data_IF_783829969325
#
_entry.id   IF_783829969325
#
_cell.length_a   1.000
_cell.length_b   1.000
_cell.length_c   1.000
_cell.angle_alpha   90.00
_cell.angle_beta   90.00
_cell.angle_gamma   90.00
#
_symmetry.space_group_name_H-M   'P 1'
#
loop_
_entity.id
_entity.type
_entity.pdbx_description
1 polymer ?
#
# COMPACT_ATOMS: atom_id res chain seq x y z
N UNK A 1 38.68 25.26 76.83
CA UNK A 1 37.69 23.74 77.38
C UNK A 1 36.55 23.76 76.40
N UNK A 2 36.50 22.60 76.15
CA UNK A 2 35.41 22.10 75.66
C UNK A 2 34.43 22.90 74.63
N UNK A 3 33.64 22.68 73.38
CA UNK A 3 33.57 21.51 72.83
C UNK A 3 32.55 21.20 71.65
N UNK A 4 32.42 21.68 70.44
CA UNK A 4 30.96 20.33 69.94
C UNK A 4 29.98 20.76 69.26
N UNK A 5 29.04 21.03 68.68
CA UNK A 5 29.40 20.62 67.26
C UNK A 5 27.92 21.40 66.26
N UNK A 6 27.99 22.20 64.89
CA UNK A 6 28.19 20.47 64.07
C UNK A 6 26.52 20.98 63.46
N UNK A 7 25.79 22.04 63.01
CA UNK A 7 24.48 21.99 62.62
C UNK A 7 24.30 22.43 61.02
N UNK A 8 24.19 20.95 59.98
CA UNK A 8 23.63 20.81 58.73
C UNK A 8 22.41 21.83 58.31
N UNK A 9 22.74 22.15 57.22
CA UNK A 9 21.36 22.77 56.54
C UNK A 9 21.20 21.79 55.57
N UNK A 10 19.48 20.87 55.40
CA UNK A 10 19.44 19.94 54.52
C UNK A 10 18.67 20.26 53.76
N UNK A 11 18.55 19.93 52.45
CA UNK A 11 18.44 20.32 50.79
C UNK A 11 17.15 19.78 51.43
N UNK A 12 16.29 20.75 51.23
CA UNK A 12 14.76 20.67 51.10
C UNK A 12 14.34 20.87 49.44
N UNK A 13 15.09 20.74 48.90
CA UNK A 13 14.83 20.94 47.29
C UNK A 13 14.56 19.38 46.59
N UNK A 14 15.02 18.70 46.96
CA UNK A 14 14.65 16.83 46.42
C UNK A 14 13.26 16.17 46.73
N UNK A 15 12.42 16.71 47.96
CA UNK A 15 11.69 16.27 48.33
C UNK A 15 9.93 17.14 47.66
N UNK A 16 10.00 18.15 46.76
CA UNK A 16 9.02 18.64 45.93
C UNK A 16 8.99 18.07 44.77
N UNK A 17 9.30 17.48 44.02
CA UNK A 17 9.59 16.09 42.97
C UNK A 17 8.89 14.98 43.12
N UNK A 18 8.70 14.81 44.86
CA UNK A 18 8.51 13.67 44.85
C UNK A 18 6.66 12.97 45.65
N UNK A 19 5.97 14.38 44.98
CA UNK A 19 4.85 14.71 46.02
C UNK A 19 3.59 14.75 44.60
N UNK A 20 3.68 13.69 43.77
CA UNK A 20 3.24 13.37 42.52
C UNK A 20 2.62 11.79 42.53
N UNK A 21 1.36 12.13 42.72
CA UNK A 21 1.05 10.38 42.56
C UNK A 21 0.80 9.53 43.57
N UNK A 22 -0.01 9.56 44.51
CA UNK A 22 -1.20 8.32 45.66
C UNK A 22 -1.68 7.86 44.74
N UNK A 23 -0.70 7.08 43.65
CA UNK A 23 -0.95 5.12 43.47
C UNK A 23 -0.19 4.62 43.91
N UNK A 24 -0.97 3.79 44.77
CA UNK A 24 -0.79 2.34 45.57
C UNK A 24 0.03 1.14 44.64
N UNK A 25 1.00 1.47 44.27
CA UNK A 25 2.07 0.87 43.34
C UNK A 25 3.08 0.31 44.30
N UNK A 26 3.16 -1.47 43.59
CA UNK A 26 4.50 -2.15 44.51
C UNK A 26 5.87 -1.38 44.35
N UNK A 27 6.06 -1.85 45.75
CA UNK A 27 7.04 -1.52 45.74
C UNK A 27 8.44 -1.69 44.65
N UNK A 28 8.81 -0.88 44.27
CA UNK A 28 9.58 -1.30 43.05
C UNK A 28 9.39 -0.78 41.25
N UNK A 29 8.32 -0.04 41.57
CA UNK A 29 8.24 0.19 40.46
C UNK A 29 8.80 1.66 40.06
N UNK A 30 8.92 1.83 39.04
CA UNK A 30 9.69 3.24 38.70
C UNK A 30 8.75 4.15 37.99
N UNK A 31 8.43 5.48 38.29
CA UNK A 31 8.03 6.03 37.38
C UNK A 31 8.92 7.25 36.41
N UNK A 32 9.26 7.34 35.04
CA UNK A 32 10.23 8.49 34.67
C UNK A 32 8.95 9.18 33.26
N UNK A 33 8.68 10.17 33.94
CA UNK A 33 7.85 11.20 32.73
C UNK A 33 6.63 10.42 32.90
N UNK A 34 6.01 9.92 31.47
CA UNK A 34 4.99 9.61 31.73
C UNK A 34 5.39 7.71 30.78
N UNK A 35 6.51 7.22 31.80
CA UNK A 35 6.54 5.66 32.01
C UNK A 35 5.99 5.25 32.81
N UNK A 36 5.58 4.31 32.99
CA UNK A 36 5.48 3.36 34.46
C UNK A 36 6.31 2.06 34.10
N UNK A 37 7.45 1.57 34.67
CA UNK A 37 7.67 0.59 34.93
C UNK A 37 7.79 -0.26 35.85
N UNK A 38 7.40 -1.75 35.90
CA UNK A 38 7.23 -2.61 37.05
C UNK A 38 8.00 -4.12 36.66
N UNK A 39 9.32 -3.74 36.02
CA UNK A 39 9.60 -5.07 35.26
C UNK A 39 10.10 -6.06 36.66
N UNK A 40 10.11 -7.12 36.27
CA UNK A 40 10.88 -8.03 36.90
C UNK A 40 10.42 -7.97 38.81
N UNK A 41 9.59 -7.69 38.65
CA UNK A 41 8.79 -7.60 40.40
C UNK A 41 8.00 -8.97 40.89
N UNK A 42 7.90 -9.97 40.36
CA UNK A 42 7.49 -11.23 40.77
C UNK A 42 5.83 -10.74 40.69
N UNK A 43 5.11 -9.86 40.12
CA UNK A 43 3.54 -9.54 40.38
C UNK A 43 2.81 -10.50 39.59
N UNK A 44 1.32 -10.68 40.03
CA UNK A 44 0.56 -11.55 39.60
C UNK A 44 -0.39 -11.28 39.13
N UNK A 45 -0.56 -9.55 39.09
CA UNK A 45 -1.65 -9.05 39.03
C UNK A 45 -1.41 -7.82 38.40
N UNK A 46 -2.20 -7.41 37.34
CA UNK A 46 -1.75 -6.09 37.29
C UNK A 46 -2.03 -5.14 38.43
N UNK A 47 -1.36 -3.82 38.84
CA UNK A 47 -1.84 -3.02 40.18
C UNK A 47 -3.29 -1.76 39.67
N UNK A 48 -4.07 -1.89 40.44
CA UNK A 48 -5.61 -1.67 40.35
C UNK A 48 -5.98 -0.34 40.07
N UNK A 49 -4.84 0.71 40.58
CA UNK A 49 -4.60 1.88 40.15
C UNK A 49 -3.43 2.59 39.10
N UNK A 50 -3.63 2.72 38.41
CA UNK A 50 -2.46 3.67 37.12
C UNK A 50 -2.08 4.84 37.26
N UNK A 51 -1.42 5.40 36.91
CA UNK A 51 -1.21 7.03 37.02
C UNK A 51 -2.13 7.43 35.49
N UNK A 52 -2.95 8.40 35.79
CA UNK A 52 -3.39 8.64 34.40
C UNK A 52 -2.66 9.46 33.02
N UNK A 53 -1.42 9.84 33.21
CA UNK A 53 -0.49 10.68 32.46
C UNK A 53 -0.01 9.56 32.33
N UNK A 54 0.45 8.50 32.30
CA UNK A 54 1.40 6.86 31.61
C UNK A 54 0.86 7.08 30.32
N UNK A 55 1.49 7.00 29.74
CA UNK A 55 1.48 7.21 27.75
C UNK A 55 1.99 5.34 28.08
N UNK A 56 3.34 5.16 28.61
CA UNK A 56 4.13 3.43 28.41
C UNK A 56 4.36 2.74 29.51
N UNK A 57 3.25 1.75 29.80
CA UNK A 57 3.13 0.63 30.76
C UNK A 57 4.01 -0.21 30.04
N UNK A 58 5.47 -0.41 31.44
CA UNK A 58 6.35 -2.03 31.17
C UNK A 58 5.92 -2.63 32.66
N UNK A 59 5.42 -4.22 32.51
CA UNK A 59 4.98 -5.15 33.07
C UNK A 59 5.69 -6.61 32.76
N UNK A 60 6.77 -6.03 32.11
CA UNK A 60 7.55 -7.50 31.41
C UNK A 60 8.28 -8.09 32.44
N UNK A 61 8.62 -9.19 32.14
CA UNK A 61 9.54 -10.19 33.22
C UNK A 61 8.60 -10.56 34.78
N UNK A 62 7.36 -10.20 35.22
CA UNK A 62 6.54 -10.67 35.57
C UNK A 62 5.81 -12.27 35.92
N UNK A 63 4.68 -12.18 36.50
CA UNK A 63 3.81 -13.63 36.90
C UNK A 63 2.68 -13.54 36.19
N UNK A 64 2.58 -12.58 35.77
CA UNK A 64 0.68 -12.36 35.49
C UNK A 64 0.17 -13.46 34.81
N UNK A 65 -0.69 -13.69 34.93
CA UNK A 65 -1.48 -15.53 34.54
C UNK A 65 -2.83 -14.47 33.72
N UNK A 66 -3.56 -13.52 34.07
CA UNK A 66 -4.63 -12.72 33.35
C UNK A 66 -4.52 -11.38 33.84
N UNK A 67 -5.42 -10.98 32.47
CA UNK A 67 -5.71 -9.41 32.69
C UNK A 67 -7.55 -9.27 32.59
N UNK A 68 -7.48 -8.68 33.57
CA UNK A 68 -9.26 -7.91 33.98
C UNK A 68 -9.93 -7.24 32.52
N UNK A 69 -11.17 -7.25 33.04
CA UNK A 69 -12.00 -6.31 31.92
C UNK A 69 -11.38 -5.18 32.45
N UNK A 70 -11.06 -4.44 31.51
CA UNK A 70 -10.48 -2.71 31.48
C UNK A 70 -9.69 -2.64 32.74
N UNK A 71 -8.49 -3.63 32.61
CA UNK A 71 -6.85 -3.14 33.57
C UNK A 71 -6.29 -1.98 33.15
N UNK A 72 -6.77 -1.23 31.77
CA UNK A 72 -5.86 -0.35 31.51
C UNK A 72 -7.08 0.91 31.24
N UNK A 73 -8.22 0.48 31.40
CA UNK A 73 -9.49 1.76 31.06
C UNK A 73 -8.78 3.02 32.02
N UNK A 74 -9.51 4.16 31.53
CA UNK A 74 -9.09 5.57 31.78
C UNK A 74 -7.77 6.13 32.11
N UNK A 75 -6.79 5.78 30.98
CA UNK A 75 -5.84 6.21 31.13
C UNK A 75 -5.64 6.78 29.76
N UNK A 76 -5.98 8.03 29.48
CA UNK A 76 -6.13 8.51 27.98
C UNK A 76 -4.96 8.93 27.03
N UNK A 77 -3.49 8.51 27.88
CA UNK A 77 -2.61 8.80 26.81
C UNK A 77 -2.05 7.49 27.00
N UNK A 78 -2.38 6.82 27.06
CA UNK A 78 -1.85 5.33 26.64
C UNK A 78 -1.57 5.36 25.60
N UNK A 79 -0.31 4.40 25.28
CA UNK A 79 0.06 4.42 23.44
C UNK A 79 0.61 2.81 23.72
N UNK A 80 1.23 2.78 24.47
CA UNK A 80 2.56 1.60 24.70
C UNK A 80 2.30 0.54 25.68
N UNK A 81 1.89 -1.30 25.67
CA UNK A 81 2.31 -1.73 27.03
C UNK A 81 2.90 -3.03 26.56
N UNK A 82 3.82 -2.69 27.31
CA UNK A 82 4.35 -4.21 27.02
C UNK A 82 4.26 -5.62 28.48
N UNK A 83 4.05 -6.42 27.84
CA UNK A 83 3.44 -6.96 28.94
C UNK A 83 4.53 -8.75 28.40
N UNK A 84 5.98 -8.55 27.89
CA UNK A 84 6.33 -9.49 27.99
C UNK A 84 7.06 -10.34 28.84
N UNK A 85 6.76 -11.85 28.79
CA UNK A 85 7.91 -13.00 29.71
C UNK A 85 6.80 -12.81 31.01
N UNK A 86 5.49 -13.34 30.32
CA UNK A 86 4.66 -13.24 31.69
C UNK A 86 3.76 -14.59 31.44
N UNK A 87 2.86 -14.91 31.89
CA UNK A 87 1.73 -16.08 31.94
C UNK A 87 1.00 -16.13 31.62
N UNK A 88 0.50 -15.06 30.80
CA UNK A 88 -0.94 -14.63 29.87
C UNK A 88 -1.16 -15.79 28.76
N UNK A 89 -2.11 -16.82 29.39
CA UNK A 89 -2.87 -18.58 28.48
C UNK A 89 -3.98 -17.24 27.87
N UNK A 90 -4.48 -16.49 28.08
CA UNK A 90 -5.61 -16.16 27.45
C UNK A 90 -6.16 -14.39 28.40
N UNK A 91 -6.84 -13.67 27.36
CA UNK A 91 -7.23 -12.21 27.45
C UNK A 91 -8.72 -12.13 27.59
N UNK A 92 -9.34 -11.52 28.65
CA UNK A 92 -10.92 -11.75 28.98
C UNK A 92 -11.09 -10.86 28.31
N UNK A 93 -12.43 -11.11 27.61
CA UNK A 93 -12.93 -10.02 26.70
C UNK A 93 -13.34 -8.60 27.75
N UNK A 94 -12.66 -7.66 26.80
CA UNK A 94 -12.91 -5.82 27.70
C UNK A 94 -12.02 -6.14 28.09
N UNK A 95 -10.73 -6.55 28.03
CA UNK A 95 -9.64 -6.47 28.77
C UNK A 95 -8.88 -5.03 28.17
N UNK A 96 -8.93 -4.69 26.97
CA UNK A 96 -8.70 -3.17 25.99
C UNK A 96 -9.70 -2.38 25.95
N UNK A 97 -10.62 -2.45 27.05
CA UNK A 97 -12.39 -1.73 26.70
C UNK A 97 -11.74 -0.04 26.96
N UNK A 98 -12.04 0.93 26.02
CA UNK A 98 -12.14 1.81 25.93
C UNK A 98 -10.09 2.55 25.85
N UNK A 99 -9.32 1.46 25.08
CA UNK A 99 -8.24 2.15 24.56
C UNK A 99 -7.76 1.62 22.95
N UNK A 100 -8.66 2.98 22.60
CA UNK A 100 -8.36 2.77 21.36
C UNK A 100 -7.26 3.62 20.68
N UNK A 101 -6.28 4.19 21.70
CA UNK A 101 -5.15 4.84 21.58
C UNK A 101 -3.82 4.12 21.40
N UNK A 102 -3.84 3.04 21.79
CA UNK A 102 -2.93 2.08 22.37
C UNK A 102 -2.06 1.60 20.46
N UNK A 103 -0.63 1.95 20.38
CA UNK A 103 -0.07 1.96 19.17
C UNK A 103 0.74 0.51 18.79
N UNK A 104 1.31 0.62 20.03
CA UNK A 104 2.22 -0.70 20.59
C UNK A 104 1.78 -1.58 21.59
N UNK A 105 1.42 -3.23 21.36
CA UNK A 105 1.22 -4.00 22.19
C UNK A 105 2.26 -4.88 22.23
N UNK A 106 2.97 -5.32 22.97
CA UNK A 106 3.62 -6.44 23.15
C UNK A 106 3.25 -7.81 24.12
N UNK A 107 3.07 -8.82 23.75
CA UNK A 107 2.23 -9.91 24.48
C UNK A 107 3.24 -11.06 24.03
N UNK A 108 4.39 -10.92 24.00
CA UNK A 108 5.67 -12.09 23.54
C UNK A 108 6.20 -12.64 24.39
N UNK A 109 6.81 -13.68 24.18
CA UNK A 109 7.26 -14.70 25.60
C UNK A 109 6.18 -15.16 26.60
N UNK A 110 4.88 -15.03 26.02
CA UNK A 110 3.55 -16.20 27.17
C UNK A 110 2.97 -17.30 26.60
N UNK A 111 2.06 -17.30 27.01
CA UNK A 111 1.15 -18.79 26.78
C UNK A 111 -0.15 -18.46 26.14
N UNK A 112 -0.31 -17.68 25.15
CA UNK A 112 -1.26 -17.76 24.25
C UNK A 112 -1.94 -19.13 23.62
N UNK A 113 -2.40 -19.36 23.72
CA UNK A 113 -3.01 -20.69 22.58
C UNK A 113 -4.09 -20.63 21.76
N UNK A 114 -4.49 -19.70 21.88
CA UNK A 114 -5.75 -19.27 20.35
C UNK A 114 -5.71 -17.44 20.57
N UNK A 115 -5.58 -17.21 19.39
CA UNK A 115 -6.29 -15.29 19.55
C UNK A 115 -7.55 -15.54 18.78
N UNK A 116 -8.52 -14.97 19.71
CA UNK A 116 -10.00 -14.81 19.78
C UNK A 116 -10.10 -13.25 19.03
N UNK A 117 -11.61 -13.38 18.45
CA UNK A 117 -11.66 -12.18 17.86
C UNK A 117 -11.86 -11.04 18.83
N UNK A 118 -12.09 -11.25 20.41
CA UNK A 118 -12.72 -10.21 21.14
C UNK A 118 -11.15 -10.02 21.41
N UNK A 119 -9.85 -9.99 21.37
CA UNK A 119 -8.79 -10.07 22.02
C UNK A 119 -8.28 -8.55 21.66
N UNK A 120 -8.62 -8.43 20.49
CA UNK A 120 -7.68 -7.07 19.61
C UNK A 120 -9.30 -6.08 19.25
N UNK A 121 -10.38 -6.79 19.28
CA UNK A 121 -11.44 -5.83 18.75
C UNK A 121 -11.38 -4.20 18.71
N UNK A 122 -11.03 -3.85 19.92
CA UNK A 122 -10.68 -2.69 20.46
C UNK A 122 -9.98 -1.49 20.56
N UNK A 123 -8.97 -2.33 19.84
CA UNK A 123 -7.37 -1.79 19.34
C UNK A 123 -7.20 -0.97 18.07
N UNK A 124 -8.23 -0.83 17.35
CA UNK A 124 -8.41 0.12 16.48
C UNK A 124 -7.15 1.29 15.70
N UNK A 125 -6.35 1.49 16.71
CA UNK A 125 -5.27 2.91 16.71
C UNK A 125 -3.80 1.47 16.81
N UNK A 126 -3.61 0.12 16.78
CA UNK A 126 -2.71 -0.41 17.14
C UNK A 126 -2.20 -0.38 15.57
N UNK A 127 -0.95 -0.15 15.99
CA UNK A 127 0.22 -0.22 14.87
C UNK A 127 1.10 -1.34 14.48
N UNK A 128 1.58 -1.72 15.61
CA UNK A 128 2.76 -3.03 15.96
C UNK A 128 2.37 -4.20 16.95
N UNK A 129 1.69 -5.29 16.83
CA UNK A 129 1.74 -6.21 17.19
C UNK A 129 2.52 -7.46 17.62
N UNK A 130 2.90 -7.72 18.79
CA UNK A 130 4.40 -8.72 18.85
C UNK A 130 3.35 -9.63 19.68
N UNK A 131 3.05 -10.84 19.49
CA UNK A 131 2.99 -12.22 19.84
C UNK A 131 3.75 -13.30 19.38
N UNK A 132 4.87 -13.21 19.57
CA UNK A 132 6.48 -14.24 19.00
C UNK A 132 6.31 -15.16 20.51
N UNK A 133 6.95 -16.40 19.84
CA UNK A 133 7.25 -17.04 21.63
C UNK A 133 6.15 -17.28 22.38
N UNK A 134 4.99 -17.89 22.04
CA UNK A 134 3.92 -18.06 22.64
C UNK A 134 3.33 -19.30 22.53
N UNK A 135 2.33 -19.81 22.39
CA UNK A 135 1.82 -21.52 22.35
C UNK A 135 0.93 -21.25 21.33
N UNK A 136 0.35 -20.53 20.34
CA UNK A 136 -0.68 -20.25 19.70
C UNK A 136 -0.81 -21.41 18.35
N UNK A 137 -1.33 -22.04 18.48
CA UNK A 137 -2.19 -22.84 17.45
C UNK A 137 -3.10 -22.36 16.62
N UNK A 138 -3.90 -21.10 16.77
CA UNK A 138 -4.88 -20.82 16.06
C UNK A 138 -4.88 -19.37 16.08
N UNK A 139 -5.34 -18.88 14.80
CA UNK A 139 -5.87 -17.85 14.85
C UNK A 139 -7.75 -17.29 14.58
N UNK A 140 -8.50 -16.74 14.82
CA UNK A 140 -9.35 -16.52 14.23
C UNK A 140 -9.84 -15.72 13.07
N UNK A 141 -10.45 -16.13 12.42
CA UNK A 141 -10.85 -15.00 11.06
C UNK A 141 -11.01 -14.30 11.18
N UNK A 142 -11.71 -13.29 11.77
CA UNK A 142 -11.67 -12.13 11.86
C UNK A 142 -11.62 -11.32 13.42
N UNK A 143 -10.07 -12.05 13.90
CA UNK A 143 -9.34 -11.34 14.77
C UNK A 143 -8.64 -10.09 14.82
N UNK A 144 -8.05 -10.18 13.13
CA UNK A 144 -7.20 -8.42 12.57
C UNK A 144 -7.48 -7.89 12.14
N UNK A 145 -9.23 -8.04 11.58
CA UNK A 145 -9.89 -7.15 10.39
C UNK A 145 -10.28 -5.76 11.15
N UNK A 146 -10.50 -5.71 12.37
CA UNK A 146 -10.63 -4.55 12.93
C UNK A 146 -9.29 -3.35 12.96
N UNK A 147 -8.36 -3.67 12.76
CA UNK A 147 -7.14 -3.29 13.32
C UNK A 147 -6.55 -2.62 11.59
N UNK A 148 -7.54 -1.58 11.22
CA UNK A 148 -7.03 -0.98 10.33
C UNK A 148 -5.75 -0.32 10.03
N UNK A 149 -5.04 0.29 11.12
CA UNK A 149 -3.93 0.92 11.20
C UNK A 149 -2.77 -0.07 11.48
N UNK A 150 -2.72 -1.15 11.70
CA UNK A 150 -2.25 -2.30 11.73
C UNK A 150 -0.81 -2.01 10.48
N UNK A 151 0.29 -2.32 11.43
CA UNK A 151 1.56 -1.73 10.06
C UNK A 151 2.51 -3.29 9.89
N UNK A 152 2.54 -3.62 11.58
CA UNK A 152 3.41 -4.65 11.71
C UNK A 152 2.31 -6.11 13.04
N UNK A 153 2.62 -7.35 12.16
CA UNK A 153 2.38 -8.39 13.60
C UNK A 153 3.69 -9.20 13.53
N UNK A 154 3.85 -9.74 14.42
CA UNK A 154 5.28 -10.88 14.49
C UNK A 154 4.11 -11.65 15.31
N UNK A 155 4.01 -13.22 14.80
CA UNK A 155 3.90 -14.82 15.40
C UNK A 155 4.41 -15.60 15.28
N UNK A 156 5.78 -15.45 15.04
CA UNK A 156 6.91 -16.26 15.08
C UNK A 156 7.13 -17.29 16.30
N UNK A 157 7.34 -18.53 15.91
CA UNK A 157 7.76 -19.09 16.78
C UNK A 157 6.89 -19.50 17.95
N UNK A 158 5.70 -19.68 17.15
CA UNK A 158 4.16 -20.00 17.86
C UNK A 158 3.83 -21.38 17.23
N UNK A 159 3.28 -22.09 17.21
CA UNK A 159 2.37 -23.49 16.75
C UNK A 159 1.11 -23.83 15.53
N UNK A 160 1.31 -22.48 15.02
CA UNK A 160 0.66 -22.04 13.87
C UNK A 160 0.62 -22.93 12.63
N UNK A 161 -0.90 -24.05 12.65
CA UNK A 161 -0.75 -24.69 11.36
C UNK A 161 -1.52 -24.47 10.02
N UNK A 162 -1.99 -23.08 10.28
CA UNK A 162 -2.98 -22.56 9.21
C UNK A 162 -2.71 -20.69 9.88
N UNK A 163 -3.14 -20.10 8.89
CA UNK A 163 -3.40 -18.44 8.75
C UNK A 163 -4.44 -18.12 8.27
N UNK A 164 -5.11 -17.37 8.61
CA UNK A 164 -6.87 -17.01 7.48
C UNK A 164 -5.93 -15.70 6.99
N UNK A 165 -5.36 -15.85 5.99
CA UNK A 165 -4.57 -15.13 5.09
C UNK A 165 -6.01 -13.85 3.94
N UNK A 166 -7.02 -14.07 3.92
CA UNK A 166 -8.10 -13.56 3.56
C UNK A 166 -8.30 -12.43 4.68
N UNK A 167 -8.18 -12.45 5.53
CA UNK A 167 -8.66 -11.75 6.93
C UNK A 167 -7.59 -10.16 6.82
N UNK A 168 -6.51 -10.60 5.49
CA UNK A 168 -5.95 -9.62 5.55
C UNK A 168 -5.14 -9.10 4.11
N UNK A 169 -6.29 -9.63 3.28
CA UNK A 169 -5.95 -9.28 2.27
C UNK A 169 -6.30 -7.85 1.90
N UNK A 170 -7.47 -6.86 2.30
CA UNK A 170 -7.73 -5.66 2.26
C UNK A 170 -6.98 -4.58 3.57
N UNK A 171 -6.09 -4.99 4.17
CA UNK A 171 -5.43 -4.09 5.20
C UNK A 171 -4.61 -3.10 4.52
N UNK A 172 -5.19 -2.17 4.74
CA UNK A 172 -4.53 -0.95 4.21
C UNK A 172 -3.17 -0.52 4.35
N UNK A 173 -2.78 -0.74 5.48
CA UNK A 173 -1.73 -0.32 6.18
C UNK A 173 -0.44 -1.41 6.81
N UNK A 174 -0.97 -2.79 6.38
CA UNK A 174 0.01 -3.76 6.77
C UNK A 174 0.76 -3.62 5.89
N UNK A 175 2.49 -4.33 6.39
CA UNK A 175 3.71 -4.17 5.74
C UNK A 175 4.08 -5.15 5.97
N UNK A 176 4.40 -5.72 7.53
CA UNK A 176 4.79 -7.04 8.37
C UNK A 176 4.45 -7.78 8.63
N UNK A 177 4.32 -9.27 8.11
CA UNK A 177 3.69 -10.41 8.57
C UNK A 177 4.63 -11.32 9.23
N UNK A 178 5.09 -11.20 10.60
CA UNK A 178 6.35 -12.14 10.27
C UNK A 178 5.35 -13.96 11.01
N UNK A 179 5.14 -15.02 10.35
CA UNK A 179 5.12 -16.29 10.41
C UNK A 179 5.86 -17.27 10.22
N UNK A 180 6.65 -17.03 10.84
CA UNK A 180 8.48 -18.22 10.80
C UNK A 180 8.26 -18.61 12.08
N UNK A 181 9.15 -19.77 12.04
CA UNK A 181 9.29 -20.81 12.99
C UNK A 181 8.16 -20.99 14.07
N UNK A 182 7.06 -21.66 12.77
CA UNK A 182 5.80 -22.04 12.83
C UNK A 182 5.78 -23.60 12.40
N UNK A 183 4.43 -24.11 12.32
CA UNK A 183 3.88 -25.20 12.04
C UNK A 183 3.12 -25.74 10.91
N UNK A 184 3.17 -24.68 10.07
CA UNK A 184 2.52 -24.81 8.47
C UNK A 184 2.72 -26.10 7.50
N UNK A 185 1.71 -26.79 7.09
CA UNK A 185 2.33 -28.20 6.40
C UNK A 185 1.69 -27.54 4.69
N UNK A 186 1.20 -26.57 5.19
CA UNK A 186 0.42 -26.30 3.31
C UNK A 186 0.20 -24.87 3.56
N UNK A 187 0.49 -23.89 2.40
CA UNK A 187 -0.03 -22.48 2.17
C UNK A 187 -0.71 -22.25 0.93
N UNK A 188 -1.98 -21.74 1.35
CA UNK A 188 -3.18 -21.23 0.70
C UNK A 188 -2.55 -20.05 -0.58
N UNK A 189 -1.91 -20.76 -1.75
CA UNK A 189 -0.67 -20.09 -2.42
C UNK A 189 -1.80 -18.50 -3.12
N UNK A 190 -3.01 -18.93 -3.76
CA UNK A 190 -4.00 -18.24 -4.27
C UNK A 190 -4.46 -17.21 -3.59
N UNK A 191 -4.58 -17.50 -1.98
CA UNK A 191 -4.72 -15.95 -1.23
C UNK A 191 -3.43 -15.50 -0.74
N UNK A 192 -2.40 -16.35 -1.02
CA UNK A 192 -1.16 -15.06 -0.95
C UNK A 192 -0.91 -14.50 -2.04
N UNK A 193 -1.10 -14.98 -3.16
CA UNK A 193 -0.78 -14.33 -4.23
C UNK A 193 -1.99 -12.99 -4.71
N UNK A 194 -2.94 -13.05 -3.88
CA UNK A 194 -3.87 -12.15 -4.11
C UNK A 194 -3.87 -11.03 -3.12
N UNK A 195 -2.97 -11.22 -2.26
CA UNK A 195 -2.32 -9.66 -1.07
C UNK A 195 -1.68 -9.12 -2.12
N UNK A 196 -1.70 -7.81 -1.22
CA UNK A 196 -0.95 -6.29 -1.76
C UNK A 196 0.58 -6.28 -1.70
N UNK A 197 1.37 -6.41 -2.46
CA UNK A 197 3.09 -6.52 -2.77
C UNK A 197 3.96 -6.11 -1.87
N UNK A 198 3.17 -5.01 -1.18
CA UNK A 198 3.66 -4.96 -0.17
C UNK A 198 3.82 -5.38 1.08
N UNK A 199 2.34 -6.52 1.26
CA UNK A 199 2.29 -7.13 2.03
C UNK A 199 3.08 -8.78 2.08
N UNK A 200 3.22 -9.25 0.67
CA UNK A 200 4.13 -10.16 0.45
C UNK A 200 5.58 -9.95 0.78
N UNK A 201 6.03 -8.87 0.09
CA UNK A 201 7.41 -7.91 1.12
C UNK A 201 7.78 -8.71 1.87
N UNK A 202 7.04 -8.10 2.75
CA UNK A 202 7.43 -8.65 4.44
C UNK A 202 6.15 -9.85 4.97
N UNK A 203 5.68 -10.32 3.87
CA UNK A 203 5.22 -12.18 4.62
C UNK A 203 6.51 -13.06 4.79
N UNK A 204 7.23 -13.06 6.23
CA UNK A 204 7.73 -14.32 6.52
C UNK A 204 7.19 -15.55 6.75
N UNK A 205 7.98 -16.62 6.25
CA UNK A 205 7.09 -17.93 6.24
C UNK A 205 8.09 -18.99 6.53
N UNK A 206 9.73 -18.14 6.48
CA UNK A 206 10.63 -19.88 7.11
C UNK A 206 10.80 -20.03 8.13
N UNK A 207 11.13 -21.40 8.12
CA UNK A 207 11.55 -22.02 8.84
C UNK A 207 9.77 -22.86 9.42
N UNK A 208 8.78 -23.76 8.99
CA UNK A 208 7.79 -23.92 8.56
C UNK A 208 7.96 -25.47 8.41
N UNK A 209 7.11 -26.02 8.78
CA UNK A 209 7.29 -27.64 8.16
C UNK A 209 5.80 -28.07 6.81
N UNK A 210 6.59 -26.82 5.80
CA UNK A 210 5.99 -26.75 4.75
C UNK A 210 6.05 -28.18 3.83
N UNK A 211 5.18 -28.73 3.54
CA UNK A 211 5.20 -30.11 2.24
C UNK A 211 5.93 -29.37 1.04
N UNK A 212 6.98 -30.16 0.03
CA UNK A 212 7.36 -29.89 -0.86
C UNK A 212 6.28 -30.15 -2.44
N UNK A 213 6.11 -29.06 -2.45
CA UNK A 213 4.49 -28.57 -3.74
C UNK A 213 5.22 -28.01 -4.77
N UNK A 214 4.65 -27.57 -6.02
CA UNK A 214 5.25 -26.94 -7.32
C UNK A 214 4.61 -25.85 -6.77
N UNK A 215 3.31 -25.41 -6.33
CA UNK A 215 2.41 -24.63 -5.85
C UNK A 215 3.13 -23.30 -5.48
N UNK A 216 4.21 -24.23 -3.93
CA UNK A 216 4.78 -22.87 -3.07
C UNK A 216 6.37 -22.66 -3.43
N UNK A 217 7.07 -23.45 -4.16
CA UNK A 217 8.10 -23.37 -4.63
C UNK A 217 7.46 -22.21 -5.90
N UNK A 218 6.94 -22.62 -6.99
CA UNK A 218 6.96 -20.97 -8.05
C UNK A 218 6.56 -20.17 -7.21
N UNK A 219 5.73 -20.06 -6.04
CA UNK A 219 5.26 -18.45 -5.48
C UNK A 219 6.96 -18.32 -4.53
N UNK A 220 7.86 -19.21 -4.18
CA UNK A 220 8.85 -18.43 -3.67
C UNK A 220 10.23 -17.80 -4.78
N UNK A 221 9.66 -19.23 -5.32
CA UNK A 221 11.13 -17.93 -7.01
C UNK A 221 10.66 -17.28 -7.52
N UNK A 222 9.43 -16.64 -7.58
CA UNK A 222 8.91 -15.21 -8.17
C UNK A 222 9.00 -14.14 -6.75
N UNK A 223 9.11 -15.14 -5.59
CA UNK A 223 9.59 -13.85 -4.99
C UNK A 223 11.00 -13.59 -4.81
N UNK A 224 11.86 -14.31 -4.71
CA UNK A 224 13.09 -14.45 -4.98
C UNK A 224 13.72 -13.68 -6.06
N UNK A 225 13.06 -13.73 -7.21
CA UNK A 225 13.25 -12.99 -8.55
C UNK A 225 13.29 -11.41 -8.61
N UNK A 226 12.16 -11.58 -7.84
CA UNK A 226 11.46 -9.71 -7.48
C UNK A 226 12.31 -9.22 -6.70
N UNK A 227 13.12 -10.14 -5.73
CA UNK A 227 14.09 -9.44 -4.65
C UNK A 227 13.42 -9.30 -3.32
N UNK A 228 12.36 -9.85 -2.66
CA UNK A 228 11.96 -9.51 -1.46
C UNK A 228 12.57 -10.03 -0.94
N UNK A 229 12.59 -9.03 0.48
CA UNK A 229 13.64 -9.81 1.63
C UNK A 229 13.36 -10.76 2.40
N UNK A 230 11.73 -11.19 2.27
CA UNK A 230 11.43 -12.54 2.87
C UNK A 230 11.80 -13.50 2.85
N UNK A 231 12.27 -13.50 1.58
CA UNK A 231 13.05 -14.46 0.52
C UNK A 231 14.50 -14.36 0.76
N UNK A 232 15.00 -13.68 -0.21
CA UNK A 232 16.31 -13.09 -0.02
C UNK A 232 17.26 -13.25 1.40
N UNK A 233 16.70 -13.10 2.31
CA UNK A 233 17.77 -12.54 3.39
C UNK A 233 17.23 -13.99 4.56
N UNK A 234 16.31 -14.63 3.79
CA UNK A 234 16.02 -16.34 4.84
C UNK A 234 16.19 -17.45 3.84
N UNK A 235 17.15 -17.02 2.56
CA UNK A 235 16.98 -18.07 1.67
C UNK A 235 17.50 -19.38 2.20
N UNK A 236 18.13 -19.85 3.24
CA UNK A 236 18.48 -20.83 3.49
C UNK A 236 17.75 -21.56 4.76
N UNK A 237 17.30 -21.01 5.35
CA UNK A 237 15.73 -20.88 6.32
C UNK A 237 14.09 -21.89 5.39
N UNK A 238 14.56 -21.43 3.94
CA UNK A 238 13.38 -21.88 2.92
C UNK A 238 13.26 -23.40 2.95
N UNK A 239 12.78 -24.12 4.06
CA UNK A 239 13.28 -25.70 3.78
C UNK A 239 11.66 -26.29 3.65
N UNK A 240 11.27 -27.68 2.59
CA UNK A 240 10.36 -28.00 3.37
C UNK A 240 10.17 -29.71 3.35
N UNK A 241 9.51 -30.64 3.59
CA UNK A 241 9.76 -32.13 3.68
C UNK A 241 9.10 -32.80 2.20
N UNK A 242 9.88 -33.54 2.12
CA UNK A 242 9.63 -34.18 0.94
C UNK A 242 8.20 -35.30 1.49
N UNK A 243 7.29 -35.58 0.93
CA UNK A 243 6.11 -36.29 0.80
C UNK A 243 5.65 -36.12 2.48
N UNK A 244 5.93 -35.08 3.17
CA UNK A 244 5.80 -34.72 4.59
C UNK A 244 6.24 -35.32 5.83
N UNK A 245 7.70 -36.01 4.72
CA UNK A 245 8.77 -37.04 5.86
C UNK A 245 10.00 -36.37 6.40
N UNK A 246 9.75 -36.20 8.35
CA UNK A 246 11.09 -35.15 8.64
C UNK A 246 12.10 -35.10 8.60
N UNK A 247 12.59 -36.71 8.04
CA UNK A 247 13.95 -37.13 8.10
C UNK A 247 14.15 -36.73 6.44
N UNK A 248 13.19 -36.14 5.76
CA UNK A 248 13.32 -35.61 3.91
C UNK A 248 13.09 -34.32 4.01
N UNK A 249 13.85 -33.68 4.80
CA UNK A 249 13.88 -31.99 4.90
C UNK A 249 14.65 -31.33 4.17
N UNK A 250 14.53 -30.67 2.86
CA UNK A 250 14.98 -30.06 1.98
C UNK A 250 15.15 -28.76 1.73
N UNK A 251 16.06 -27.90 1.83
CA UNK A 251 16.39 -26.12 1.50
C UNK A 251 15.55 -26.01 -0.15
N UNK A 252 14.45 -25.92 -0.18
CA UNK A 252 13.74 -26.10 -1.87
C UNK A 252 14.50 -25.23 -2.87
N UNK A 253 15.12 -23.62 -1.94
CA UNK A 253 15.76 -23.17 -2.78
C UNK A 253 17.14 -23.16 -3.51
N UNK A 254 17.34 -23.98 -2.50
CA UNK A 254 18.99 -24.57 -3.17
C UNK A 254 18.93 -25.52 -4.01
N UNK A 255 18.42 -26.65 -3.57
CA UNK A 255 18.08 -28.38 -3.90
C UNK A 255 16.90 -27.91 -5.07
N UNK A 256 17.19 -27.53 -6.19
CA UNK A 256 16.61 -27.11 -7.38
C UNK A 256 16.08 -28.84 -8.16
N UNK A 257 17.20 -29.79 -8.22
CA UNK A 257 17.07 -30.72 -8.93
C UNK A 257 15.09 -31.22 -8.38
N UNK A 258 14.65 -30.96 -6.91
CA UNK A 258 13.19 -31.62 -6.52
C UNK A 258 12.14 -31.19 -7.38
N UNK A 259 12.61 -29.73 -8.01
CA UNK A 259 11.28 -29.26 -8.83
C UNK A 259 11.70 -29.12 -10.16
N UNK A 260 12.49 -29.65 -10.94
CA UNK A 260 12.84 -29.79 -12.19
C UNK A 260 11.43 -29.50 -13.59
N UNK A 261 10.49 -30.33 -12.47
CA UNK A 261 9.63 -30.78 -13.28
C UNK A 261 8.05 -29.78 -12.93
N UNK A 262 8.06 -28.59 -11.93
CA UNK A 262 7.63 -27.71 -11.93
C UNK A 262 7.53 -26.27 -13.07
N UNK A 263 6.23 -26.42 -13.42
CA UNK A 263 6.04 -25.04 -14.23
C UNK A 263 6.38 -23.72 -13.51
N UNK A 264 7.71 -23.23 -13.35
CA UNK A 264 7.88 -21.97 -12.61
C UNK A 264 6.94 -20.70 -14.23
N UNK A 265 6.41 -19.84 -13.75
CA UNK A 265 6.14 -18.63 -14.56
C UNK A 265 6.67 -17.91 -13.90
N UNK A 266 7.91 -17.31 -14.44
CA UNK A 266 8.75 -16.44 -14.00
C UNK A 266 8.18 -15.09 -14.47
N UNK A 267 8.17 -14.10 -14.33
CA UNK A 267 7.28 -12.99 -14.75
C UNK A 267 8.65 -12.27 -15.68
N UNK A 268 8.17 -12.68 -17.09
CA UNK A 268 8.89 -11.71 -17.71
C UNK A 268 9.50 -10.23 -17.55
N UNK A 269 11.01 -9.82 -17.29
CA UNK A 269 11.24 -8.40 -17.35
C UNK A 269 10.45 -7.90 -18.50
N UNK A 270 9.60 -6.67 -18.04
CA UNK A 270 9.03 -5.73 -18.97
C UNK A 270 9.64 -4.41 -19.28
N UNK A 271 10.52 -3.91 -20.36
CA UNK A 271 10.62 -3.00 -20.82
C UNK A 271 10.08 -2.58 -21.73
N UNK A 272 9.24 -1.00 -21.44
CA UNK A 272 8.99 -0.72 -22.27
C UNK A 272 9.80 0.74 -23.03
N UNK A 273 9.92 0.50 -24.64
CA UNK A 273 10.54 1.38 -25.43
C UNK A 273 9.40 2.32 -25.95
N UNK A 274 9.81 3.61 -26.33
CA UNK A 274 9.16 4.64 -27.80
C UNK A 274 10.00 5.14 -28.70
N UNK A 275 9.53 4.84 -29.99
CA UNK A 275 10.64 5.16 -31.35
C UNK A 275 9.61 6.01 -31.80
N UNK A 276 10.32 6.85 -32.53
CA UNK A 276 9.92 7.37 -34.20
C UNK A 276 9.62 6.79 -35.17
N UNK A 277 8.82 6.69 -36.20
CA UNK A 277 8.34 6.34 -36.95
C UNK A 277 9.67 6.27 -38.16
N UNK A 278 10.49 5.45 -38.49
CA UNK A 278 11.89 5.94 -39.43
C UNK A 278 12.78 5.88 -39.17
N UNK A 279 12.84 5.85 -37.60
CA UNK A 279 13.72 5.69 -37.04
C UNK A 279 14.61 4.28 -37.06
N UNK A 280 15.30 4.32 -36.45
CA UNK A 280 16.70 2.30 -36.18
C UNK A 280 16.07 2.62 -34.38
N UNK A 281 15.70 1.27 -34.08
CA UNK A 281 15.72 0.77 -32.82
C UNK A 281 16.38 -0.42 -32.58
N UNK A 282 17.13 0.36 -31.28
CA UNK A 282 18.31 -0.93 -30.80
C UNK A 282 17.17 -1.74 -29.53
N UNK A 283 16.78 -2.95 -29.46
CA UNK A 283 15.98 -4.15 -28.35
C UNK A 283 17.40 -4.88 -28.10
N UNK A 284 17.63 -4.22 -26.70
CA UNK A 284 18.96 -5.07 -26.08
C UNK A 284 17.90 -6.43 -25.07
N UNK A 285 18.50 -7.38 -25.32
CA UNK A 285 18.32 -8.33 -24.47
C UNK A 285 19.38 -8.78 -23.48
N UNK A 286 18.43 -8.15 -22.48
CA UNK A 286 19.75 -8.29 -21.14
C UNK A 286 19.28 -9.50 -20.15
N UNK A 287 20.18 -10.18 -19.58
CA UNK A 287 20.36 -11.53 -19.48
C UNK A 287 21.30 -11.53 -17.85
N UNK A 288 20.58 -12.02 -16.99
CA UNK A 288 21.34 -12.23 -15.48
C UNK A 288 22.39 -13.69 -15.66
N UNK A 289 22.03 -14.35 -16.88
CA UNK A 289 22.95 -15.87 -17.03
C UNK A 289 24.35 -15.45 -17.54
N UNK A 290 25.29 -16.60 -17.07
CA UNK A 290 26.74 -16.41 -17.28
C UNK A 290 26.87 -17.46 -17.93
N UNK A 291 27.49 -17.33 -18.84
CA UNK A 291 28.78 -18.51 -19.65
C UNK A 291 28.98 -18.28 -20.97
N UNK A 292 29.80 -18.78 -21.90
CA UNK A 292 30.37 -19.20 -22.44
C UNK A 292 29.90 -18.99 -24.37
N UNK A 293 28.36 -20.16 -24.01
CA UNK A 293 27.59 -20.26 -25.31
C UNK A 293 26.38 -19.53 -24.95
N UNK A 294 25.81 -18.85 -24.79
CA UNK A 294 24.60 -17.99 -24.73
C UNK A 294 23.65 -18.63 -25.75
N UNK A 295 22.46 -18.74 -26.24
CA UNK A 295 21.82 -18.89 -27.21
C UNK A 295 20.37 -18.07 -27.15
N UNK A 296 20.87 -16.74 -28.09
CA UNK A 296 19.54 -15.98 -28.10
C UNK A 296 18.22 -15.98 -29.22
N UNK A 297 17.03 -15.84 -28.87
CA UNK A 297 16.06 -15.85 -29.77
C UNK A 297 15.38 -14.38 -29.54
N UNK A 298 14.73 -13.93 -30.77
CA UNK A 298 13.21 -13.03 -30.59
C UNK A 298 12.02 -13.99 -31.01
N UNK A 299 11.19 -13.24 -30.37
CA UNK A 299 9.81 -13.44 -31.37
C UNK A 299 8.89 -11.34 -31.57
N UNK A 300 8.39 -11.57 -32.85
CA UNK A 300 8.10 -10.67 -33.33
C UNK A 300 6.71 -10.70 -32.42
N UNK A 301 6.04 -9.52 -32.11
CA UNK A 301 4.59 -9.07 -32.39
C UNK A 301 3.84 -9.98 -33.32
N UNK A 302 4.18 -10.12 -34.58
CA UNK A 302 3.62 -11.21 -35.40
C UNK A 302 3.56 -12.51 -35.01
N UNK A 303 3.94 -12.98 -34.18
CA UNK A 303 4.39 -14.30 -33.38
C UNK A 303 5.95 -15.17 -34.65
N UNK A 304 6.51 -14.62 -35.00
CA UNK A 304 7.63 -14.66 -35.98
C UNK A 304 8.87 -15.19 -35.19
N UNK A 305 9.46 -15.86 -34.93
CA UNK A 305 10.80 -16.96 -34.56
C UNK A 305 11.91 -15.73 -35.40
N UNK A 306 12.87 -15.30 -34.52
CA UNK A 306 14.00 -14.77 -35.23
C UNK A 306 15.51 -14.78 -34.50
N UNK A 307 16.25 -15.50 -35.26
CA UNK A 307 17.48 -15.65 -35.04
C UNK A 307 18.65 -15.03 -35.99
N UNK A 308 19.57 -15.22 -35.53
CA UNK A 308 20.91 -14.39 -36.41
C UNK A 308 21.04 -14.87 -37.20
N UNK A 309 21.31 -14.22 -38.84
CA UNK A 309 21.22 -13.20 -38.44
C UNK A 309 20.48 -12.08 -38.64
N UNK A 310 18.63 -12.32 -38.45
CA UNK A 310 18.04 -11.56 -39.10
C UNK A 310 17.17 -12.77 -39.99
N UNK A 311 15.61 -12.37 -40.18
CA UNK A 311 14.33 -13.01 -40.99
C UNK A 311 14.09 -12.46 -41.70
N UNK A 312 14.28 -10.84 -41.87
CA UNK A 312 13.98 -10.41 -42.75
C UNK A 312 14.77 -8.77 -43.53
N UNK A 313 14.52 -8.00 -44.41
CA UNK A 313 15.63 -6.86 -44.94
C UNK A 313 15.11 -5.71 -43.81
N UNK A 314 13.98 -6.41 -42.78
CA UNK A 314 14.23 -4.93 -41.53
C UNK A 314 14.04 -5.10 -40.43
N UNK A 315 14.84 -6.16 -40.02
CA UNK A 315 15.20 -6.78 -38.60
C UNK A 315 16.46 -7.71 -38.71
N UNK A 316 17.46 -7.02 -37.85
CA UNK A 316 18.65 -7.47 -37.74
C UNK A 316 19.08 -7.72 -36.47
N UNK A 317 19.36 -9.41 -36.31
CA UNK A 317 19.67 -9.81 -35.24
C UNK A 317 21.30 -10.09 -34.45
N UNK A 318 22.18 -9.36 -33.91
CA UNK A 318 23.35 -9.38 -33.32
C UNK A 318 23.71 -10.61 -32.71
N UNK A 319 25.02 -11.33 -32.73
CA UNK A 319 25.17 -11.83 -31.57
C UNK A 319 25.41 -12.00 -30.05
N UNK A 320 25.58 -10.57 -30.36
CA UNK A 320 24.86 -10.53 -28.61
C UNK A 320 23.67 -10.25 -28.04
N UNK A 321 22.69 -11.18 -28.84
CA UNK A 321 21.31 -11.57 -28.63
C UNK A 321 20.69 -9.92 -28.72
N UNK A 322 20.87 -8.70 -29.14
CA UNK A 322 20.43 -7.66 -29.51
C UNK A 322 19.75 -7.90 -30.83
N UNK A 323 18.58 -6.99 -30.93
CA UNK A 323 17.42 -7.30 -32.07
C UNK A 323 17.72 -5.52 -32.54
N UNK A 324 17.89 -5.31 -33.55
CA UNK A 324 17.95 -3.68 -34.19
C UNK A 324 16.61 -3.97 -35.43
N UNK A 325 15.29 -3.16 -35.01
CA UNK A 325 14.71 -2.52 -35.98
C UNK A 325 15.12 -1.41 -37.13
N UNK A 326 15.52 -1.62 -38.42
CA UNK A 326 16.25 -0.86 -38.86
C UNK A 326 15.93 0.43 -39.60
N UNK A 327 14.25 0.06 -39.42
CA UNK A 327 13.33 1.42 -40.04
C UNK A 327 11.93 1.31 -39.46
N UNK A 328 11.92 1.96 -38.01
CA UNK A 328 10.33 1.27 -37.28
C UNK A 328 9.23 1.95 -37.92
N UNK A 329 8.61 0.73 -37.80
CA UNK A 329 6.98 1.43 -38.63
C UNK A 329 5.94 1.56 -37.50
N UNK A 330 4.99 1.71 -37.51
CA UNK A 330 3.59 1.60 -36.82
C UNK A 330 3.16 0.33 -36.63
N UNK A 331 3.39 -0.74 -37.60
CA UNK A 331 2.76 -2.40 -37.59
C UNK A 331 4.36 -2.91 -36.31
N UNK A 332 5.40 -2.55 -36.20
CA UNK A 332 6.36 -3.02 -35.55
C UNK A 332 6.04 -2.78 -34.15
N UNK A 333 4.68 -1.90 -33.94
CA UNK A 333 4.71 -2.00 -32.40
C UNK A 333 3.93 -3.01 -31.83
N UNK A 334 4.06 -3.26 -30.45
CA UNK A 334 3.81 -4.15 -29.44
C UNK A 334 4.84 -5.23 -28.68
N UNK A 335 4.53 -6.50 -28.51
CA UNK A 335 5.70 -6.39 -27.11
C UNK A 335 6.43 -7.94 -28.57
N UNK A 336 7.80 -7.38 -28.15
CA UNK A 336 8.61 -8.23 -28.94
C UNK A 336 9.27 -9.43 -27.61
N UNK A 337 9.56 -10.50 -27.55
CA UNK A 337 10.32 -11.47 -26.31
C UNK A 337 11.60 -12.17 -26.95
N UNK A 338 12.05 -11.63 -26.26
CA UNK A 338 13.97 -12.07 -25.88
C UNK A 338 13.73 -13.65 -25.03
N UNK A 339 14.37 -14.51 -26.01
CA UNK A 339 14.47 -15.86 -24.77
C UNK A 339 16.02 -16.14 -25.13
N UNK A 340 16.94 -16.32 -24.13
CA UNK A 340 18.05 -16.68 -23.72
C UNK A 340 18.18 -18.32 -23.37
N UNK A 341 19.04 -19.11 -23.77
CA UNK A 341 18.97 -20.15 -23.51
C UNK A 341 20.41 -20.96 -23.30
N UNK A 342 20.80 -21.10 -21.94
CA UNK A 342 21.70 -21.97 -21.38
C UNK A 342 22.05 -23.34 -21.90
N UNK A 343 22.45 -23.63 -22.82
CA UNK A 343 22.50 -25.75 -22.91
C UNK A 343 23.06 -26.14 -21.98
N UNK A 344 24.02 -25.58 -21.40
CA UNK A 344 25.50 -26.50 -20.73
C UNK A 344 24.58 -26.30 -18.81
N UNK A 345 23.17 -25.22 -18.73
CA UNK A 345 23.04 -25.40 -17.27
C UNK A 345 21.73 -25.65 -17.10
N UNK A 346 20.80 -26.05 -18.10
CA UNK A 346 19.72 -25.77 -18.47
C UNK A 346 18.60 -24.99 -18.25
N UNK A 347 19.62 -23.78 -18.22
CA UNK A 347 18.70 -22.57 -17.39
C UNK A 347 18.02 -21.58 -18.67
N UNK A 348 16.83 -21.05 -18.61
CA UNK A 348 16.54 -20.33 -19.30
C UNK A 348 16.19 -19.17 -18.86
N UNK A 349 16.14 -17.68 -19.60
CA UNK A 349 15.68 -16.56 -19.49
C UNK A 349 14.69 -15.31 -20.23
N UNK A 350 14.06 -14.71 -20.22
CA UNK A 350 13.57 -13.85 -20.86
C UNK A 350 12.82 -12.76 -20.80
N UNK A 351 12.80 -11.97 -21.46
CA UNK A 351 12.81 -10.63 -21.50
C UNK A 351 11.50 -9.54 -22.50
N UNK A 352 10.45 -9.28 -22.11
CA UNK A 352 9.37 -8.58 -22.59
C UNK A 352 9.81 -7.35 -23.03
N UNK A 353 9.68 -6.65 -24.28
CA UNK A 353 10.13 -5.24 -24.61
C UNK A 353 9.08 -5.20 -25.24
N UNK A 354 8.24 -3.83 -24.70
CA UNK A 354 7.53 -3.54 -25.52
C UNK A 354 7.76 -2.51 -26.33
N UNK A 355 7.38 -2.15 -27.37
CA UNK A 355 7.76 -1.23 -27.94
C UNK A 355 6.67 -0.51 -28.68
N UNK A 356 6.64 0.95 -28.82
CA UNK A 356 5.65 1.54 -29.33
C UNK A 356 5.84 2.54 -29.97
N UNK A 357 5.38 2.67 -30.99
CA UNK A 357 6.28 3.31 -32.58
C UNK A 357 5.09 4.76 -32.77
N UNK A 358 5.73 5.73 -32.31
CA UNK A 358 4.95 7.07 -32.55
C UNK A 358 4.96 7.41 -34.15
N UNK A 359 4.13 7.68 -34.97
CA UNK A 359 4.24 8.72 -36.20
C UNK A 359 4.56 9.70 -35.92
N UNK A 360 5.60 10.76 -36.26
CA UNK A 360 5.90 12.13 -36.47
C UNK A 360 4.26 13.13 -36.57
N UNK A 361 4.19 13.05 -35.51
CA UNK A 361 2.64 14.09 -35.73
C UNK A 361 3.46 15.45 -36.75
N UNK A 362 2.61 15.09 -38.00
CA UNK A 362 2.52 16.62 -38.40
C UNK A 362 2.44 17.66 -37.75
N UNK A 363 3.33 18.48 -37.27
CA UNK A 363 3.10 19.81 -36.30
C UNK A 363 2.38 20.72 -37.94
N UNK A 364 1.17 20.59 -36.92
CA UNK A 364 0.44 21.27 -37.88
C UNK A 364 1.04 22.54 -36.87
N UNK A 365 1.67 23.94 -37.35
CA UNK A 365 1.84 25.16 -37.20
C UNK A 365 1.07 25.36 -36.30
N UNK A 366 1.38 25.45 -34.92
CA UNK A 366 0.59 26.16 -33.88
C UNK A 366 -0.30 27.85 -34.97
N UNK A 367 -1.84 27.17 -34.84
CA UNK A 367 -2.45 28.27 -35.20
C UNK A 367 -2.07 29.66 -34.32
N UNK A 368 -1.43 30.64 -35.32
CA UNK A 368 -0.46 31.90 -34.38
C UNK A 368 -1.77 32.64 -33.83
N UNK A 369 -2.46 32.45 -32.86
CA UNK A 369 -3.55 32.78 -32.61
C UNK A 369 -3.38 34.41 -32.07
N UNK A 370 -2.17 35.14 -32.28
CA UNK A 370 -2.05 36.47 -32.06
C UNK A 370 -2.53 37.00 -33.50
N UNK A 371 -2.15 36.63 -34.61
CA UNK A 371 -2.59 36.92 -36.04
C UNK A 371 -3.95 36.63 -36.72
N UNK A 372 -4.89 35.80 -36.08
CA UNK A 372 -6.28 35.30 -36.23
C UNK A 372 -7.08 36.81 -35.00
N UNK A 373 -6.88 37.06 -33.69
CA UNK A 373 -7.06 38.19 -32.61
C UNK A 373 -7.07 39.73 -33.48
N UNK A 374 -5.19 39.63 -33.94
CA UNK A 374 -5.04 40.98 -34.61
C UNK A 374 -6.03 41.05 -36.03
N UNK A 375 -5.94 40.07 -36.59
CA UNK A 375 -7.25 40.55 -37.70
C UNK A 375 -8.33 40.75 -37.09
N UNK A 376 -9.25 39.72 -36.09
CA UNK A 376 -10.42 40.20 -35.39
C UNK A 376 -10.73 41.96 -35.05
N UNK A 377 -9.43 42.29 -34.22
CA UNK A 377 -9.32 43.72 -33.56
C UNK A 377 -9.34 44.88 -34.40
N UNK A 378 -8.74 44.62 -36.02
CA UNK A 378 -8.26 45.58 -36.98
C UNK A 378 -10.04 45.35 -37.40
N UNK A 379 -10.73 44.20 -37.85
CA UNK A 379 -12.35 44.57 -38.27
C UNK A 379 -12.86 45.25 -37.33
N UNK A 380 -12.64 44.65 -36.38
CA UNK A 380 -13.70 45.63 -35.01
C UNK A 380 -13.74 46.91 -35.15
N UNK A 381 -12.39 47.43 -35.02
CA UNK A 381 -12.31 49.19 -35.36
C UNK A 381 -12.45 49.72 -36.55
N UNK A 382 -12.25 48.62 -37.44
CA UNK A 382 -13.12 49.47 -38.68
C UNK A 382 -14.61 49.62 -38.81
N UNK A 383 -14.87 48.47 -38.00
CA UNK A 383 -16.74 48.10 -38.28
C UNK A 383 -17.29 49.60 -37.32
N UNK A 384 -16.18 49.53 -36.27
CA UNK A 384 -16.48 50.86 -35.19
C UNK A 384 -16.65 52.15 -35.56
N UNK A 385 -15.42 52.44 -36.77
CA UNK A 385 -15.52 53.64 -37.08
C UNK A 385 -16.11 53.96 -38.00
N UNK A 386 -16.75 52.74 -38.84
CA UNK A 386 -17.48 53.00 -39.80
C UNK A 386 -19.01 52.84 -39.34
N UNK A 387 -19.74 52.38 -38.29
CA UNK A 387 -20.47 52.77 -37.37
C UNK A 387 -20.54 53.96 -37.00
N UNK A 388 -19.49 54.60 -36.38
CA UNK A 388 -19.66 55.94 -35.96
C UNK A 388 -19.67 57.28 -36.70
N UNK A 389 -19.32 56.81 -37.65
CA UNK A 389 -19.35 57.86 -39.05
C UNK A 389 -19.64 57.60 -40.22
N UNK A 390 -20.20 56.56 -40.30
CA UNK A 390 -21.66 56.42 -42.02
C UNK A 390 -23.13 55.94 -41.43
N UNK A 391 -22.91 56.11 -39.58
CA UNK A 391 -25.00 55.97 -39.56
C UNK A 391 -25.20 57.71 -39.09
N UNK A 392 -26.09 57.83 -40.04
CA UNK A 392 -26.41 59.26 -40.13
C UNK A 392 -27.61 58.97 -38.84
N UNK A 393 -27.13 59.98 -37.93
CA UNK A 393 -28.57 59.90 -36.55
C UNK A 393 -29.47 60.72 -37.07
N UNK A 394 -30.82 59.69 -37.43
CA UNK A 394 -32.47 60.10 -37.91
C UNK A 394 -32.68 60.64 -35.95
N UNK A 395 -32.67 61.72 -35.90
CA UNK A 395 -33.44 62.61 -34.58
C UNK A 395 -35.01 63.15 -36.03
N UNK A 396 -35.87 62.22 -35.31
CA UNK A 396 -37.36 62.56 -35.26
C UNK A 396 -38.35 62.28 -34.41
N UNK A 397 -38.39 63.45 -34.01
CA UNK A 397 -39.12 63.80 -32.39
C UNK A 397 -41.03 63.58 -33.19
N UNK A 398 -41.56 62.82 -32.10
CA UNK A 398 -42.93 63.34 -31.95
C UNK A 398 -43.52 62.55 -31.22
N UNK A 399 -44.53 62.98 -30.12
CA UNK A 399 -44.51 62.29 -28.93
C UNK A 399 -45.29 61.40 -28.28
N UNK A 400 -45.77 60.65 -27.38
CA UNK A 400 -46.72 60.80 -26.34
C UNK A 400 -47.84 59.30 -27.35
N UNK A 401 -48.08 58.38 -25.75
CA UNK A 401 -49.31 57.70 -24.83
C UNK A 401 -49.63 56.53 -25.69
N UNK A 402 -50.36 55.63 -24.78
CA UNK A 402 -49.40 54.32 -24.07
C UNK A 402 -49.95 52.54 -24.14
N UNK A 403 -49.50 52.09 -23.95
CA UNK A 403 -49.72 50.68 -23.56
C UNK A 403 -50.29 49.81 -24.42
N UNK A 404 -50.72 48.43 -23.97
CA UNK A 404 -50.21 47.03 -23.74
C UNK A 404 -50.39 46.36 -24.74
N UNK A 405 -49.31 44.90 -24.11
CA UNK A 405 -50.40 43.53 -24.39
C UNK A 405 -49.15 42.74 -24.97
N UNK A 406 -48.70 41.75 -24.49
CA UNK A 406 -47.85 40.59 -24.33
C UNK A 406 -46.73 40.28 -25.31
N UNK A 407 -45.33 39.40 -25.01
CA UNK A 407 -45.53 37.97 -24.69
C UNK A 407 -45.64 37.66 -25.97
N UNK A 408 -44.53 36.36 -26.58
CA UNK A 408 -43.55 35.86 -25.94
C UNK A 408 -42.51 35.18 -26.78
N UNK A 409 -41.30 34.73 -26.18
CA UNK A 409 -40.57 33.73 -26.84
C UNK A 409 -39.90 34.29 -28.09
N UNK A 410 -38.66 34.15 -27.87
CA UNK A 410 -37.83 32.21 -27.16
C UNK A 410 -36.48 32.38 -27.08
N UNK A 411 -35.97 31.46 -26.41
CA UNK A 411 -34.63 31.17 -25.97
C UNK A 411 -33.53 30.83 -26.93
N UNK A 412 -32.03 31.39 -26.67
CA UNK A 412 -31.31 29.87 -26.77
C UNK A 412 -30.02 30.82 -25.99
N UNK A 413 -29.20 30.30 -24.96
CA UNK A 413 -28.17 28.79 -24.95
C UNK A 413 -26.74 29.45 -25.59
N UNK A 414 -25.53 29.69 -25.08
CA UNK A 414 -24.85 28.39 -24.12
C UNK A 414 -23.48 29.10 -23.61
N UNK A 415 -23.08 28.56 -22.83
CA UNK A 415 -21.63 28.30 -22.58
C UNK A 415 -20.77 29.31 -23.09
N UNK A 416 -20.27 29.80 -21.81
CA UNK A 416 -18.63 30.05 -21.08
C UNK A 416 -17.80 29.01 -21.26
N UNK A 417 -16.28 29.45 -22.12
CA UNK A 417 -15.16 28.72 -20.81
C UNK A 417 -14.45 30.02 -20.21
N UNK A 418 -13.98 29.54 -18.63
CA UNK A 418 -12.87 30.34 -18.14
C UNK A 418 -11.59 30.43 -18.46
N UNK A 419 -10.49 30.50 -18.67
CA UNK A 419 -9.36 30.37 -17.75
C UNK A 419 -8.48 31.46 -17.48
N UNK A 420 -7.20 31.42 -16.72
CA UNK A 420 -7.02 30.83 -15.24
C UNK A 420 -6.18 32.06 -14.48
N UNK A 421 -6.34 31.42 -12.89
CA UNK A 421 -4.98 31.87 -12.21
C UNK A 421 -4.21 33.01 -10.96
N UNK A 422 -4.39 33.00 -10.18
CA UNK A 422 -3.50 33.75 -9.40
C UNK A 422 -3.20 34.64 -8.01
N UNK A 423 -3.56 34.54 -6.91
CA UNK A 423 -2.86 35.37 -5.88
C UNK A 423 -3.46 36.15 -5.20
N UNK A 424 -3.69 36.46 -3.92
CA UNK A 424 -3.03 37.31 -2.78
C UNK A 424 -4.55 38.22 -2.61
N UNK A 425 -4.49 37.72 -1.14
CA UNK A 425 -5.53 39.28 -0.82
C UNK A 425 -6.18 38.81 0.65
N UNK A 426 -6.13 38.89 1.42
CA UNK A 426 -7.09 38.71 3.02
C UNK A 426 -8.08 39.28 3.36
N UNK A 427 -9.23 38.82 4.12
CA UNK A 427 -10.41 39.98 5.05
C UNK A 427 -11.78 39.66 5.19
N UNK A 428 -12.38 39.08 6.20
CA UNK A 428 -13.30 39.34 6.80
C UNK A 428 -14.36 38.76 6.30
N UNK A 429 -15.29 38.78 7.14
CA UNK A 429 -16.50 38.13 7.66
C UNK A 429 -17.54 38.62 6.82
N UNK A 430 -18.96 37.77 6.96
CA UNK A 430 -19.47 37.16 7.62
C UNK A 430 -20.99 37.19 7.47
N UNK A 431 -21.70 36.43 8.13
CA UNK A 431 -23.15 35.99 7.66
C UNK A 431 -24.31 35.84 6.47
N UNK A 432 -24.54 34.14 6.79
CA UNK A 432 -26.20 33.92 6.92
C UNK A 432 -27.12 34.61 5.87
N UNK A 433 -27.55 34.04 5.15
CA UNK A 433 -28.77 32.82 5.29
C UNK A 433 -29.39 31.73 4.63
N UNK A 434 -29.89 30.52 5.03
CA UNK A 434 -30.62 29.45 4.39
C UNK A 434 -31.49 29.74 3.28
N UNK A 435 -32.40 28.94 3.36
CA UNK A 435 -32.61 27.82 2.59
C UNK A 435 -33.50 28.15 1.17
N UNK A 436 -33.71 26.38 0.30
CA UNK A 436 -34.61 26.16 0.18
C UNK A 436 -35.12 26.27 -1.33
N UNK A 437 -35.76 25.86 -2.87
CA UNK A 437 -36.24 24.55 -3.02
C UNK A 437 -36.12 24.65 -4.25
N UNK A 438 -36.29 23.65 -5.16
CA UNK A 438 -36.81 23.16 -6.50
C UNK A 438 -38.02 23.95 -6.99
N UNK A 439 -38.08 24.24 -8.07
CA UNK A 439 -38.53 23.15 -9.70
C UNK A 439 -38.52 24.03 -11.08
N UNK A 440 -37.87 23.43 -11.89
CA UNK A 440 -38.66 23.33 -13.29
C UNK A 440 -38.81 21.73 -13.96
N UNK A 441 -39.65 22.00 -14.46
CA UNK A 441 -39.46 20.75 -15.63
C UNK A 441 -40.30 21.26 -17.01
N UNK A 442 -40.46 20.74 -18.02
CA UNK A 442 -40.89 20.20 -19.39
C UNK A 442 -40.09 20.69 -20.60
N UNK A 443 -40.02 20.52 -21.52
CA UNK A 443 -40.27 18.69 -22.00
C UNK A 443 -39.66 18.47 -23.37
N UNK A 444 -39.69 17.71 -24.45
CA UNK A 444 -40.59 16.49 -24.76
C UNK A 444 -40.11 15.14 -25.49
N UNK A 445 -40.57 14.06 -25.30
CA UNK A 445 -41.44 13.05 -25.76
C UNK A 445 -40.46 12.47 -27.01
N UNK A 446 -40.44 11.54 -27.44
CA UNK A 446 -41.00 10.59 -28.08
C UNK A 446 -41.91 9.34 -27.66
N UNK A 447 -42.71 9.07 -28.02
CA UNK A 447 -43.81 8.05 -27.69
C UNK A 447 -42.81 6.69 -28.39
N UNK A 448 -43.11 5.40 -27.87
CA UNK A 448 -44.86 4.85 -27.51
C UNK A 448 -44.62 3.46 -26.90
N UNK A 449 -45.73 3.47 -25.87
CA UNK A 449 -46.59 2.38 -25.47
C UNK A 449 -46.10 0.99 -25.26
N UNK A 450 -46.48 1.39 -23.70
CA UNK A 450 -47.26 -0.01 -22.86
C UNK A 450 -46.25 -1.50 -23.17
N UNK A 451 -46.21 -1.89 -21.86
CA UNK A 451 -46.42 -2.77 -21.04
C UNK A 451 -47.93 -2.75 -20.00
N UNK A 452 -48.31 -3.68 -19.97
CA UNK A 452 -49.23 -3.82 -18.76
C UNK A 452 -48.69 -5.29 -18.18
N UNK A 453 -48.61 -5.13 -16.32
CA UNK A 453 -47.82 -5.74 -16.00
C UNK A 453 -48.84 -7.23 -15.48
N UNK A 454 -48.49 -7.99 -15.16
CA UNK A 454 -48.77 -9.09 -13.70
C UNK A 454 -47.57 -9.72 -13.12
#
# INVERSE_FOLDING_TARGET
>A
MLCTQGGAAPLMLSSFLLQLVRANLPSGCLIASDILSCTNLGLNQVPAELPRMVATLDFNHNRLERLEAGSFAGLPNLDTIRLAHNQLSRLTPGTFRNTSNIRHLDLSSNQLNIIEQHYFQELVGIKELLLYNNQIVRVESKALIGLSNLQKAYLSHNRLTDFPFFSIQEHPNLTTLDLSSNRMPNLPVKDIAALKEKVQKGLFLHNNSLICECSMYSLFKQWEYRGFTAVTDFREEHTCLLYGEQRAMVRFLKHIRYFENCTVKLPTKRVSMEADAGNSVMLDCITSLKGKHLNYSWVSPSREYIAPPGNSNTLRMYSNGSLEILVAQENDSGVYLCMVHNHQESCNDSLEVNVTVQQPSQEKEPFNTGFTTLLGCVVSLVLVLMYLYLTPCRCWCLPAKPSPVNECSAQSSILTPTPPATTEGPGRKMCESRPAVTQQPLAPDIWTTCASPQ
#
